data_IF_612306911356
#
_entry.id   IF_612306911356
#
_cell.length_a   1.000
_cell.length_b   1.000
_cell.length_c   1.000
_cell.angle_alpha   90.00
_cell.angle_beta   90.00
_cell.angle_gamma   90.00
#
_symmetry.space_group_name_H-M   'P 1'
#
loop_
_entity.id
_entity.type
_entity.pdbx_description
1 polymer ?
#
# COMPACT_ATOMS: atom_id res chain seq x y z
N UNK A 1 -10.29 -18.41 87.79
CA UNK A 1 -10.29 -18.07 88.79
C UNK A 1 -11.95 -17.98 89.13
N UNK A 2 -12.47 -18.84 90.30
CA UNK A 2 -14.08 -18.38 90.50
C UNK A 2 -14.59 -17.30 91.76
N UNK A 3 -15.02 -16.14 91.56
CA UNK A 3 -15.61 -15.38 92.79
C UNK A 3 -16.74 -15.78 93.16
N UNK A 4 -17.23 -16.68 94.38
CA UNK A 4 -18.44 -16.74 95.36
C UNK A 4 -18.32 -15.72 95.66
N UNK A 5 -19.57 -14.77 96.03
CA UNK A 5 -19.25 -13.56 96.62
C UNK A 5 -21.19 -12.90 96.80
N UNK A 6 -21.24 -12.68 98.00
CA UNK A 6 -22.18 -12.50 99.02
C UNK A 6 -23.11 -11.17 97.52
N UNK A 7 -24.85 -11.06 97.51
CA UNK A 7 -25.40 -10.13 96.73
C UNK A 7 -24.97 -8.76 96.53
N UNK A 8 -24.28 -8.19 97.72
CA UNK A 8 -24.12 -7.02 98.12
C UNK A 8 -22.85 -7.21 97.40
N UNK A 9 -21.54 -7.66 96.92
CA UNK A 9 -20.53 -7.03 96.87
C UNK A 9 -20.17 -7.64 95.28
N UNK A 10 -21.33 -8.73 94.57
CA UNK A 10 -21.50 -9.61 93.19
C UNK A 10 -21.40 -8.40 91.67
N UNK A 11 -21.63 -6.74 92.27
CA UNK A 11 -21.06 -6.42 90.97
C UNK A 11 -20.13 -5.55 91.39
N UNK A 12 -19.30 -5.18 92.05
CA UNK A 12 -18.01 -4.82 91.99
C UNK A 12 -17.44 -6.08 91.65
N UNK A 13 -16.89 -7.27 91.98
CA UNK A 13 -16.60 -8.82 91.62
C UNK A 13 -16.82 -9.12 89.94
N UNK A 14 -17.93 -8.56 89.70
CA UNK A 14 -17.89 -8.93 88.34
C UNK A 14 -17.75 -7.85 87.35
N UNK A 15 -17.50 -6.49 87.78
CA UNK A 15 -16.05 -5.86 87.28
C UNK A 15 -14.59 -6.03 87.03
N UNK A 16 -14.30 -6.95 88.29
CA UNK A 16 -13.08 -6.93 88.58
C UNK A 16 -13.08 -8.35 87.57
N UNK A 17 -13.71 -9.14 87.50
CA UNK A 17 -13.84 -10.20 86.34
C UNK A 17 -13.10 -10.08 85.24
N UNK A 18 -14.36 -9.22 84.45
CA UNK A 18 -13.87 -8.51 83.06
C UNK A 18 -12.89 -8.05 83.00
N UNK A 19 -11.69 -7.79 84.10
CA UNK A 19 -10.33 -7.39 83.83
C UNK A 19 -8.99 -8.42 83.92
N UNK A 20 -9.93 -9.61 85.00
CA UNK A 20 -9.08 -10.56 84.46
C UNK A 20 -9.44 -11.94 83.61
N UNK A 21 -8.71 -12.19 82.91
CA UNK A 21 -8.96 -13.19 81.91
C UNK A 21 -8.72 -14.34 82.65
N UNK A 22 -10.02 -15.54 82.54
CA UNK A 22 -10.43 -16.71 82.75
C UNK A 22 -11.18 -16.65 84.13
N UNK A 23 -11.48 -15.60 84.77
CA UNK A 23 -11.99 -15.37 85.43
C UNK A 23 -13.81 -15.24 85.07
N UNK A 24 -14.72 -15.82 86.35
CA UNK A 24 -16.45 -15.88 86.32
C UNK A 24 -16.76 -15.25 88.04
N UNK A 25 -18.04 -14.64 88.01
CA UNK A 25 -18.24 -14.43 89.03
C UNK A 25 -19.86 -15.02 89.45
N UNK A 26 -20.08 -15.22 90.31
CA UNK A 26 -21.38 -15.67 91.04
C UNK A 26 -21.74 -15.66 92.31
N UNK A 27 -23.07 -15.56 92.34
CA UNK A 27 -23.80 -15.22 93.67
C UNK A 27 -23.71 -16.24 94.69
N UNK A 28 -23.26 -16.02 96.03
CA UNK A 28 -23.58 -17.22 96.88
C UNK A 28 -24.56 -16.79 97.89
N UNK A 29 -25.33 -17.52 98.38
CA UNK A 29 -26.33 -17.90 99.01
C UNK A 29 -25.69 -17.24 100.26
N UNK A 30 -26.52 -16.59 101.18
CA UNK A 30 -26.04 -16.21 103.05
C UNK A 30 -25.48 -17.57 103.90
N UNK A 31 -25.94 -18.57 103.52
CA UNK A 31 -26.07 -19.87 104.10
C UNK A 31 -25.06 -20.73 103.42
N UNK A 32 -24.69 -20.62 102.02
CA UNK A 32 -23.49 -20.75 101.54
C UNK A 32 -23.94 -22.06 100.67
N UNK A 33 -25.40 -22.53 100.57
CA UNK A 33 -26.42 -23.88 100.32
C UNK A 33 -25.56 -23.78 99.12
N UNK A 34 -25.62 -23.33 98.02
CA UNK A 34 -25.29 -23.24 96.83
C UNK A 34 -24.52 -23.16 95.92
N UNK A 35 -23.60 -23.06 96.68
CA UNK A 35 -21.64 -23.47 96.84
C UNK A 35 -21.47 -24.16 95.98
N UNK A 36 -21.81 -26.11 95.90
CA UNK A 36 -21.53 -26.49 94.60
C UNK A 36 -21.73 -26.55 93.13
N UNK A 37 -23.16 -26.30 93.20
CA UNK A 37 -24.16 -25.58 91.98
C UNK A 37 -23.53 -24.21 91.51
N UNK A 38 -23.20 -23.47 92.31
CA UNK A 38 -22.03 -22.28 91.29
C UNK A 38 -20.98 -22.51 91.01
N UNK A 39 -20.35 -23.49 91.76
CA UNK A 39 -19.13 -23.72 91.20
C UNK A 39 -18.82 -24.46 89.81
N UNK A 40 -19.89 -25.42 89.53
CA UNK A 40 -20.25 -26.30 88.47
C UNK A 40 -20.51 -25.19 87.39
N UNK A 41 -21.51 -24.15 87.89
CA UNK A 41 -22.33 -23.29 86.55
C UNK A 41 -20.90 -22.34 86.01
N UNK A 42 -20.11 -22.26 86.66
CA UNK A 42 -19.13 -21.29 86.83
C UNK A 42 -17.62 -21.83 86.02
N UNK A 43 -17.46 -23.19 86.57
CA UNK A 43 -16.36 -23.82 85.70
C UNK A 43 -17.37 -24.43 84.00
N UNK A 44 -18.43 -24.36 83.94
CA UNK A 44 -18.71 -24.35 82.96
C UNK A 44 -18.84 -23.15 81.87
N UNK A 45 -19.01 -22.56 82.55
CA UNK A 45 -18.92 -21.04 81.64
C UNK A 45 -17.11 -20.54 81.18
N UNK A 46 -16.60 -21.06 81.82
CA UNK A 46 -15.31 -20.89 82.09
C UNK A 46 -14.66 -21.93 80.66
N UNK A 47 -15.05 -23.32 81.02
CA UNK A 47 -14.56 -24.13 79.78
C UNK A 47 -15.73 -23.85 78.73
N UNK A 48 -16.52 -23.35 78.82
CA UNK A 48 -17.49 -23.10 77.32
C UNK A 48 -16.44 -21.97 76.56
N UNK A 49 -15.42 -21.56 76.83
CA UNK A 49 -15.13 -19.55 76.29
C UNK A 49 -13.60 -19.99 76.20
N UNK A 50 -13.07 -20.21 75.08
CA UNK A 50 -11.24 -20.09 74.72
C UNK A 50 -11.00 -19.05 73.94
N UNK A 51 -10.19 -18.12 75.14
CA UNK A 51 -9.49 -16.91 74.26
C UNK A 51 -8.49 -16.84 74.72
N UNK A 52 -7.49 -16.99 73.13
CA UNK A 52 -6.20 -17.54 73.03
C UNK A 52 -5.61 -16.12 72.59
N UNK A 53 -4.28 -15.39 73.66
CA UNK A 53 -3.72 -14.71 73.71
C UNK A 53 -2.38 -15.02 73.27
N UNK A 54 -1.71 -13.97 72.38
CA UNK A 54 -0.29 -14.14 72.14
C UNK A 54 0.63 -13.15 72.79
N UNK A 55 1.89 -13.92 73.55
CA UNK A 55 2.77 -12.91 73.99
C UNK A 55 3.43 -11.96 73.31
N UNK A 56 3.17 -12.30 71.89
CA UNK A 56 3.78 -11.15 70.99
C UNK A 56 3.31 -10.17 70.18
N UNK A 57 3.25 -8.87 70.34
CA UNK A 57 2.64 -7.90 69.81
C UNK A 57 1.93 -7.85 68.28
N UNK A 58 2.58 -8.60 67.83
CA UNK A 58 1.81 -9.19 65.83
C UNK A 58 0.24 -8.79 66.12
N UNK A 59 -0.34 -8.06 65.30
CA UNK A 59 -1.59 -7.86 64.52
C UNK A 59 -2.04 -9.81 64.58
N UNK A 60 -2.21 -10.53 64.92
CA UNK A 60 -2.59 -11.84 64.62
C UNK A 60 -3.87 -11.55 64.37
N UNK A 61 -4.53 -11.59 63.16
CA UNK A 61 -5.90 -11.38 62.36
C UNK A 61 -6.55 -13.19 62.10
N UNK A 62 -5.87 -14.02 63.51
CA UNK A 62 -5.83 -15.26 63.39
C UNK A 62 -7.86 -15.83 62.76
N UNK A 63 -7.34 -16.59 61.75
CA UNK A 63 -8.94 -17.27 61.56
C UNK A 63 -9.78 -18.57 62.70
N UNK A 64 -9.88 -17.84 63.14
CA UNK A 64 -11.18 -18.75 64.14
C UNK A 64 -11.62 -19.97 63.28
N UNK A 65 -10.88 -21.09 63.22
CA UNK A 65 -11.25 -22.36 62.83
C UNK A 65 -11.96 -22.88 64.40
N UNK A 66 -13.45 -22.72 64.40
CA UNK A 66 -14.42 -23.41 65.00
C UNK A 66 -14.35 -24.58 64.84
N UNK A 67 -13.82 -25.86 65.66
CA UNK A 67 -14.73 -27.08 65.46
C UNK A 67 -15.54 -27.35 65.50
N UNK A 68 -16.34 -28.06 64.39
CA UNK A 68 -17.61 -28.43 64.03
C UNK A 68 -18.74 -28.88 65.50
N UNK A 69 -17.86 -29.69 66.28
CA UNK A 69 -18.36 -29.54 67.80
C UNK A 69 -18.91 -28.75 68.53
N UNK A 70 -18.55 -27.48 68.86
CA UNK A 70 -19.27 -25.92 68.91
C UNK A 70 -20.09 -25.27 68.43
N UNK A 71 -20.45 -25.44 66.93
CA UNK A 71 -22.06 -25.53 66.85
C UNK A 71 -23.08 -25.70 67.27
N UNK A 72 -23.75 -25.14 68.19
CA UNK A 72 -24.99 -25.13 68.33
C UNK A 72 -25.79 -24.57 66.66
N UNK A 73 -26.49 -26.19 66.81
CA UNK A 73 -27.21 -26.26 65.51
C UNK A 73 -28.25 -24.71 65.27
N UNK A 74 -28.16 -23.66 64.84
CA UNK A 74 -29.17 -22.99 64.62
C UNK A 74 -28.53 -22.75 62.65
N UNK A 75 -29.51 -22.95 61.76
CA UNK A 75 -29.45 -23.24 60.84
C UNK A 75 -29.21 -22.00 59.72
N UNK A 76 -28.05 -21.88 59.10
CA UNK A 76 -27.55 -21.38 58.12
C UNK A 76 -26.75 -22.00 57.18
N UNK A 77 -27.56 -23.03 56.31
CA UNK A 77 -26.41 -23.44 54.82
C UNK A 77 -25.73 -22.76 54.47
N UNK A 78 -24.40 -22.99 53.96
CA UNK A 78 -23.24 -22.50 53.34
C UNK A 78 -22.02 -22.28 54.08
N UNK A 79 -21.33 -23.04 54.81
CA UNK A 79 -19.90 -22.78 54.28
C UNK A 79 -19.39 -24.34 54.06
N UNK A 80 -19.37 -23.95 52.45
CA UNK A 80 -18.05 -25.79 52.23
C UNK A 80 -16.89 -25.81 52.69
N UNK A 81 -16.71 -27.53 53.44
CA UNK A 81 -15.88 -27.99 53.58
C UNK A 81 -14.39 -27.53 53.03
N UNK A 82 -13.45 -26.88 53.65
CA UNK A 82 -12.28 -26.28 52.68
C UNK A 82 -11.69 -27.82 53.82
N UNK A 83 -11.55 -28.88 52.56
CA UNK A 83 -10.72 -29.83 53.20
C UNK A 83 -9.12 -29.34 52.63
N UNK A 84 -8.18 -28.88 53.39
CA UNK A 84 -6.78 -29.23 53.35
C UNK A 84 -6.58 -30.50 52.88
N UNK A 85 -7.25 -30.88 51.13
CA UNK A 85 -6.57 -31.92 50.29
C UNK A 85 -5.58 -31.29 49.85
N UNK A 86 -4.64 -31.68 50.56
CA UNK A 86 -2.84 -32.23 50.05
C UNK A 86 -3.04 -33.41 49.53
N UNK A 87 -3.34 -33.37 48.23
CA UNK A 87 -3.55 -34.64 48.00
C UNK A 87 -2.36 -34.06 46.12
N UNK A 88 -1.19 -34.85 46.05
CA UNK A 88 -0.29 -34.87 44.97
C UNK A 88 -0.42 -33.70 43.79
N UNK A 89 0.08 -32.93 43.90
CA UNK A 89 0.47 -32.15 42.55
C UNK A 89 1.45 -31.17 43.33
N UNK A 90 2.59 -31.01 42.39
CA UNK A 90 3.62 -30.45 42.93
C UNK A 90 3.74 -28.59 43.07
N UNK A 91 2.37 -28.44 43.19
CA UNK A 91 1.63 -26.72 43.24
C UNK A 91 1.99 -26.26 44.26
N UNK A 92 3.21 -25.00 43.83
CA UNK A 92 2.90 -24.39 45.49
C UNK A 92 1.83 -23.96 45.73
N UNK A 93 1.45 -23.94 46.91
CA UNK A 93 0.51 -22.41 47.58
C UNK A 93 0.54 -21.17 46.73
N UNK A 94 -0.91 -21.28 46.51
CA UNK A 94 -1.42 -19.36 45.80
C UNK A 94 -0.23 -19.55 44.50
N UNK A 95 0.02 -20.78 43.65
CA UNK A 95 1.03 -20.52 42.38
C UNK A 95 2.19 -19.99 43.03
N UNK A 96 2.85 -20.06 44.07
CA UNK A 96 3.88 -19.25 44.79
C UNK A 96 3.87 -17.69 44.29
N UNK A 97 2.73 -17.01 43.98
CA UNK A 97 2.72 -15.19 43.84
C UNK A 97 1.73 -14.97 44.48
N UNK A 98 1.39 -15.28 45.98
CA UNK A 98 0.58 -15.03 47.07
C UNK A 98 0.40 -15.39 48.13
N UNK A 99 -0.03 -15.36 49.56
CA UNK A 99 0.05 -15.48 50.88
C UNK A 99 -1.40 -16.30 51.35
N UNK A 100 -0.75 -17.23 51.07
CA UNK A 100 -2.47 -18.24 51.70
C UNK A 100 -2.51 -17.96 53.30
N UNK A 101 -3.61 -17.17 53.71
CA UNK A 101 -4.28 -17.31 54.82
C UNK A 101 -5.88 -17.91 54.76
N UNK A 102 -5.86 -18.80 55.60
CA UNK A 102 -6.96 -19.59 55.77
C UNK A 102 -8.00 -19.71 54.87
N UNK A 103 -7.28 -20.97 54.20
CA UNK A 103 -7.51 -21.37 53.36
C UNK A 103 -7.84 -20.76 51.31
N UNK A 104 -7.78 -19.22 52.01
CA UNK A 104 -7.64 -18.57 50.74
C UNK A 104 -6.32 -17.77 50.52
N UNK A 105 -6.45 -17.71 48.98
CA UNK A 105 -5.04 -17.20 48.54
C UNK A 105 -5.28 -15.21 48.23
N UNK A 106 -4.48 -14.82 48.77
CA UNK A 106 -4.23 -12.94 48.52
C UNK A 106 -2.73 -12.99 47.80
N UNK A 107 -3.46 -12.54 46.53
CA UNK A 107 -2.49 -12.11 45.78
C UNK A 107 -1.56 -11.32 45.55
N UNK A 108 -0.28 -11.35 45.51
CA UNK A 108 0.80 -9.98 45.98
C UNK A 108 0.70 -9.30 44.69
N UNK A 109 1.03 -7.69 45.43
CA UNK A 109 0.31 -6.47 44.11
C UNK A 109 1.74 -6.60 43.15
N UNK A 110 1.92 -5.99 42.69
CA UNK A 110 2.64 -5.48 41.63
C UNK A 110 3.03 -4.12 41.31
N UNK A 111 4.43 -3.71 40.53
CA UNK A 111 4.83 -2.63 40.76
C UNK A 111 3.85 -1.45 40.02
N UNK A 112 4.02 -2.18 38.90
CA UNK A 112 2.68 -1.24 37.94
C UNK A 112 1.30 -1.63 38.21
N UNK A 113 0.72 -0.46 38.38
CA UNK A 113 -0.68 -0.67 38.50
C UNK A 113 -1.96 -1.42 38.01
N UNK A 114 -1.20 -1.34 36.42
CA UNK A 114 -2.25 -1.45 35.72
C UNK A 114 -1.89 -3.36 35.27
N UNK A 115 -0.75 -3.79 36.13
CA UNK A 115 -0.04 -5.44 36.27
C UNK A 115 -1.39 -6.21 37.47
N UNK A 116 -2.05 -7.06 37.17
CA UNK A 116 -2.72 -7.96 38.30
C UNK A 116 -2.86 -9.12 38.42
N UNK A 117 -2.47 -9.95 39.38
CA UNK A 117 -2.25 -11.36 39.47
C UNK A 117 -3.75 -11.40 40.12
N UNK A 118 -4.62 -12.74 39.99
CA UNK A 118 -5.84 -12.81 40.71
C UNK A 118 -5.84 -14.33 39.84
N UNK A 119 -7.27 -14.28 40.66
CA UNK A 119 -8.00 -15.86 40.54
C UNK A 119 -8.02 -16.34 42.03
N UNK A 120 -8.45 -17.65 42.27
CA UNK A 120 -9.12 -18.49 43.45
C UNK A 120 -7.52 -18.78 44.58
N UNK A 121 -6.68 -18.86 43.21
CA UNK A 121 -5.41 -19.77 43.59
C UNK A 121 -4.24 -19.05 43.05
N UNK A 122 -4.54 -17.80 42.74
CA UNK A 122 -3.47 -16.74 42.03
C UNK A 122 -2.94 -17.12 40.75
N UNK A 123 -3.69 -18.09 40.03
CA UNK A 123 -2.99 -18.77 38.71
C UNK A 123 -2.99 -17.46 37.83
N UNK A 124 -4.20 -16.70 37.94
CA UNK A 124 -4.05 -15.07 36.60
C UNK A 124 -3.90 -14.56 36.52
N UNK A 125 -3.37 -13.77 35.58
CA UNK A 125 -2.77 -12.54 34.75
C UNK A 125 -3.20 -11.69 33.96
N UNK A 126 -3.37 -10.49 34.13
CA UNK A 126 -3.58 -9.70 32.62
C UNK A 126 -2.82 -8.95 31.71
N UNK A 127 -1.32 -9.78 31.97
CA UNK A 127 -0.10 -9.78 31.16
C UNK A 127 0.88 -10.41 30.84
N UNK A 128 0.59 -11.82 31.24
CA UNK A 128 0.79 -13.17 30.83
C UNK A 128 0.76 -13.66 29.07
N UNK A 129 0.14 -12.90 28.50
CA UNK A 129 -0.44 -13.35 27.59
C UNK A 129 0.76 -13.37 26.53
N UNK A 130 0.91 -13.85 24.96
CA UNK A 130 1.82 -13.41 24.01
C UNK A 130 1.87 -12.05 23.78
N UNK A 131 2.90 -11.75 22.96
CA UNK A 131 2.86 -10.35 22.85
C UNK A 131 3.35 -10.25 21.22
N UNK A 132 2.52 -9.95 20.35
CA UNK A 132 3.20 -9.48 19.00
C UNK A 132 3.32 -8.39 18.34
N UNK A 133 4.16 -8.05 17.70
CA UNK A 133 5.52 -6.36 17.66
C UNK A 133 5.06 -5.60 19.18
N UNK A 134 5.71 -6.12 19.88
CA UNK A 134 5.77 -5.67 21.06
C UNK A 134 4.21 -5.51 22.01
N UNK A 135 3.05 -5.63 21.53
CA UNK A 135 1.76 -5.30 21.55
C UNK A 135 1.07 -6.68 22.37
N UNK A 136 0.29 -6.43 23.71
CA UNK A 136 -0.41 -7.61 24.85
C UNK A 136 -1.46 -7.41 23.82
N UNK A 137 -1.99 -8.70 23.08
CA UNK A 137 -3.70 -8.82 22.06
C UNK A 137 -3.69 -7.66 21.34
N UNK A 138 -2.77 -7.50 20.57
CA UNK A 138 -3.04 -6.29 19.81
C UNK A 138 -3.33 -4.93 19.99
N UNK A 139 -2.93 -4.61 21.25
CA UNK A 139 -3.25 -3.37 21.83
C UNK A 139 -4.18 -3.41 22.60
N UNK A 140 -4.41 -2.12 23.53
CA UNK A 140 -5.74 -2.09 24.44
C UNK A 140 -7.08 -1.56 23.83
N UNK A 141 -6.82 -1.45 21.96
CA UNK A 141 -7.85 -0.80 21.41
C UNK A 141 -8.62 -2.06 20.67
N UNK A 142 -7.78 -3.54 20.86
CA UNK A 142 -7.96 -4.52 20.18
C UNK A 142 -8.38 -5.65 21.01
N UNK A 143 -8.20 -5.91 22.40
CA UNK A 143 -8.36 -6.85 23.00
C UNK A 143 -7.50 -6.69 24.15
N UNK A 144 -8.27 -7.27 25.30
CA UNK A 144 -7.73 -7.46 26.87
C UNK A 144 -7.56 -8.99 27.29
N UNK A 145 -5.89 -8.92 27.69
CA UNK A 145 -5.28 -9.92 28.29
C UNK A 145 -6.29 -10.95 29.82
N UNK A 146 -6.84 -11.87 29.58
CA UNK A 146 -7.37 -12.33 30.50
C UNK A 146 -6.72 -13.53 30.71
N UNK A 147 -6.15 -14.00 31.78
CA UNK A 147 -5.62 -15.49 32.25
C UNK A 147 -5.03 -16.48 31.18
N UNK A 148 -3.99 -15.34 30.52
CA UNK A 148 -3.54 -16.01 29.82
C UNK A 148 -4.05 -16.45 27.98
N UNK A 149 -5.27 -15.62 28.12
CA UNK A 149 -5.97 -15.80 27.01
C UNK A 149 -6.22 -14.55 26.36
N UNK A 150 -6.23 -14.04 24.95
CA UNK A 150 -6.89 -12.51 25.00
C UNK A 150 -8.46 -12.70 24.42
N UNK A 151 -8.69 -11.75 25.10
CA UNK A 151 -10.38 -11.41 24.79
C UNK A 151 -10.80 -9.91 23.86
N UNK A 152 -10.77 -10.56 22.79
CA UNK A 152 -10.75 -9.54 21.56
C UNK A 152 -12.15 -8.46 21.84
N UNK A 153 -11.75 -7.68 21.54
CA UNK A 153 -12.57 -6.06 21.39
C UNK A 153 -13.57 -6.49 20.03
N UNK A 154 -14.79 -5.85 19.98
CA UNK A 154 -15.70 -5.56 19.13
C UNK A 154 -15.11 -5.22 17.58
N UNK A 155 -14.83 -6.08 16.67
CA UNK A 155 -14.44 -5.96 15.55
C UNK A 155 -12.86 -6.56 15.35
N UNK A 156 -12.36 -7.46 15.96
CA UNK A 156 -11.32 -7.82 16.23
C UNK A 156 -11.46 -9.40 17.12
N UNK A 157 -10.31 -10.00 15.91
CA UNK A 157 -10.29 -11.58 15.92
C UNK A 157 -8.87 -12.28 16.19
N UNK A 158 -8.89 -13.64 16.10
CA UNK A 158 -7.57 -14.11 15.98
C UNK A 158 -6.91 -14.46 17.65
N UNK A 159 -5.84 -15.27 17.68
CA UNK A 159 -5.72 -15.66 19.36
C UNK A 159 -5.10 -14.69 20.07
N UNK A 160 -4.45 -13.31 19.58
CA UNK A 160 -3.43 -11.98 19.68
C UNK A 160 -5.00 -10.82 19.46
N UNK A 161 -5.80 -11.47 19.15
CA UNK A 161 -6.47 -10.03 18.31
C UNK A 161 -5.96 -8.85 17.39
N UNK A 162 -4.65 -9.60 17.05
CA UNK A 162 -4.41 -8.79 15.85
C UNK A 162 -5.22 -8.70 14.22
N UNK A 163 -5.79 -9.18 14.68
CA UNK A 163 -6.73 -9.83 13.16
C UNK A 163 -8.02 -8.74 13.03
N UNK A 164 -8.55 -8.21 11.94
CA UNK A 164 -9.66 -7.05 12.16
C UNK A 164 -11.00 -8.25 11.39
N UNK A 165 -12.01 -8.37 12.76
CA UNK A 165 -13.20 -9.42 12.41
C UNK A 165 -13.98 -8.41 11.13
N UNK A 166 -14.17 -7.48 10.99
CA UNK A 166 -14.83 -6.91 9.85
C UNK A 166 -14.39 -7.31 8.24
N UNK A 167 -15.23 -7.19 7.98
CA UNK A 167 -14.61 -7.49 6.28
C UNK A 167 -15.14 -6.11 5.45
N UNK A 168 -15.39 -4.82 5.91
CA UNK A 168 -15.86 -3.87 5.59
C UNK A 168 -14.52 -3.18 4.30
N UNK A 169 -13.67 -3.60 4.91
CA UNK A 169 -12.40 -3.16 4.71
C UNK A 169 -11.64 -3.65 3.08
N UNK A 170 -12.33 -4.95 2.77
CA UNK A 170 -12.05 -5.91 1.63
C UNK A 170 -13.29 -5.64 0.83
N UNK A 171 -14.34 -4.32 0.83
CA UNK A 171 -15.26 -4.25 0.07
C UNK A 171 -14.86 -2.97 -0.74
N UNK A 172 -14.71 -3.51 -2.35
CA UNK A 172 -14.51 -2.05 -3.23
C UNK A 172 -15.40 -1.52 -3.64
N UNK A 173 -15.30 -0.43 -4.78
CA UNK A 173 -16.39 -0.09 -5.22
C UNK A 173 -17.55 -0.89 -5.99
N UNK A 174 -17.35 -2.10 -6.29
CA UNK A 174 -18.33 -2.86 -6.88
C UNK A 174 -18.98 -3.29 -5.65
N UNK A 175 -18.65 -3.40 -4.33
CA UNK A 175 -19.68 -3.98 -3.47
C UNK A 175 -19.60 -5.48 -3.00
N UNK A 176 -18.55 -5.92 -3.39
CA UNK A 176 -18.33 -7.40 -3.84
C UNK A 176 -17.32 -7.07 -2.78
N UNK A 177 -16.61 -8.93 -1.91
CA UNK A 177 -15.71 -8.89 -1.13
C UNK A 177 -14.74 -9.65 -2.29
N UNK A 178 -13.99 -8.51 -1.87
CA UNK A 178 -12.39 -8.68 -3.10
C UNK A 178 -12.88 -9.11 -4.64
N UNK A 179 -13.53 -7.93 -4.75
CA UNK A 179 -14.47 -7.85 -6.55
C UNK A 179 -15.10 -9.56 -7.09
N UNK A 180 -14.91 -10.17 -5.72
CA UNK A 180 -15.67 -11.82 -6.56
C UNK A 180 -14.67 -12.36 -6.82
N UNK A 181 -13.38 -12.07 -6.45
CA UNK A 181 -11.84 -12.93 -6.78
C UNK A 181 -11.27 -13.37 -6.15
N UNK A 182 -11.38 -12.99 -4.73
CA UNK A 182 -10.70 -13.16 -3.44
C UNK A 182 -10.96 -13.57 -2.33
N UNK A 183 -10.61 -14.07 -1.19
CA UNK A 183 -11.16 -13.56 0.44
C UNK A 183 -10.57 -12.52 0.96
N UNK A 184 -11.50 -12.33 1.96
CA UNK A 184 -10.66 -11.26 2.68
C UNK A 184 -10.19 -12.39 4.17
N UNK A 185 -8.68 -11.85 4.47
CA UNK A 185 -8.39 -12.41 5.88
C UNK A 185 -7.49 -11.06 6.32
N UNK A 186 -8.14 -10.64 7.77
CA UNK A 186 -7.65 -9.69 8.37
C UNK A 186 -7.77 -8.59 8.01
N UNK A 187 -9.15 -8.31 6.83
CA UNK A 187 -9.20 -6.82 6.32
C UNK A 187 -8.80 -6.57 5.42
N UNK A 188 -7.79 -7.73 4.73
CA UNK A 188 -7.06 -7.57 3.56
C UNK A 188 -7.45 -8.64 2.81
N UNK A 189 -7.54 -8.33 1.08
CA UNK A 189 -7.84 -8.96 0.22
C UNK A 189 -6.94 -10.10 -0.25
N UNK A 190 -7.14 -11.42 -0.10
CA UNK A 190 -6.02 -12.09 -0.46
C UNK A 190 -6.87 -12.96 -2.07
N UNK A 191 -6.15 -12.55 -3.05
CA UNK A 191 -6.60 -12.68 -4.45
C UNK A 191 -6.13 -13.85 -4.85
N UNK A 192 -7.39 -14.81 -5.82
CA UNK A 192 -7.06 -16.06 -6.14
C UNK A 192 -6.38 -16.05 -7.39
N UNK A 193 -5.50 -17.48 -7.09
CA UNK A 193 -4.35 -17.73 -8.22
C UNK A 193 -5.33 -18.84 -9.38
N UNK A 194 -5.94 -18.30 -10.43
CA UNK A 194 -6.45 -19.12 -11.18
C UNK A 194 -5.72 -18.86 -13.04
N UNK A 195 -6.91 -19.21 -13.87
CA UNK A 195 -6.85 -19.14 -15.56
C UNK A 195 -6.70 -17.93 -15.56
N UNK A 196 -6.71 -16.91 -14.91
CA UNK A 196 -6.68 -15.11 -15.01
C UNK A 196 -6.20 -14.74 -13.59
N UNK A 197 -5.04 -14.31 -13.39
CA UNK A 197 -4.34 -13.57 -12.04
C UNK A 197 -4.90 -12.33 -12.11
N UNK A 198 -5.38 -12.21 -10.92
CA UNK A 198 -5.73 -10.78 -10.20
C UNK A 198 -5.17 -10.80 -9.42
N UNK A 199 -5.10 -8.80 -9.01
CA UNK A 199 -3.96 -8.17 -8.18
C UNK A 199 -4.69 -6.81 -8.02
N UNK A 200 -4.10 -6.03 -6.91
CA UNK A 200 -4.95 -5.09 -6.63
C UNK A 200 -5.76 -5.49 -5.28
N UNK A 201 -6.01 -4.20 -4.50
CA UNK A 201 -6.42 -4.07 -3.39
C UNK A 201 -7.66 -4.44 -2.68
N UNK A 202 -8.48 -4.75 -4.36
CA UNK A 202 -9.75 -5.09 -3.49
C UNK A 202 -9.63 -6.55 -5.02
N UNK A 203 -8.60 -7.19 -5.70
CA UNK A 203 -9.13 -7.76 -6.63
C UNK A 203 -9.37 -7.89 -7.76
N UNK A 204 -9.75 -6.49 -8.35
CA UNK A 204 -10.17 -6.19 -9.58
C UNK A 204 -9.37 -5.84 -10.70
N UNK A 205 -8.07 -6.14 -9.95
CA UNK A 205 -7.15 -5.43 -11.61
C UNK A 205 -6.60 -7.21 -12.31
N UNK A 206 -6.71 -7.07 -13.71
CA UNK A 206 -6.12 -8.24 -14.10
C UNK A 206 -5.52 -7.44 -15.24
N UNK A 207 -4.86 -8.84 -16.07
CA UNK A 207 -4.17 -8.40 -16.91
C UNK A 207 -4.89 -7.76 -18.30
N UNK A 208 -6.36 -8.25 -18.89
CA UNK A 208 -7.11 -7.76 -19.67
C UNK A 208 -8.13 -6.75 -19.25
N UNK A 209 -8.31 -6.78 -18.25
CA UNK A 209 -9.26 -5.62 -17.47
C UNK A 209 -9.15 -4.33 -17.58
N UNK A 210 -9.80 -3.21 -18.04
CA UNK A 210 -9.58 -1.74 -18.27
C UNK A 210 -9.20 -1.68 -16.33
N UNK A 211 -7.77 -1.29 -16.42
CA UNK A 211 -7.57 -0.88 -14.45
C UNK A 211 -7.16 0.51 -14.03
N UNK A 212 -6.41 0.56 -13.52
CA UNK A 212 -6.11 2.11 -13.39
C UNK A 212 -5.44 3.41 -13.93
N UNK A 213 -5.11 2.48 -15.45
CA UNK A 213 -4.89 3.30 -16.54
C UNK A 213 -4.89 4.80 -16.38
N UNK A 214 -6.29 4.85 -16.57
CA UNK A 214 -7.23 6.29 -16.56
C UNK A 214 -6.39 7.39 -15.30
N UNK A 215 -6.56 6.86 -14.28
CA UNK A 215 -6.27 7.90 -12.89
C UNK A 215 -4.40 7.91 -12.85
N UNK A 216 -3.89 6.45 -13.48
CA UNK A 216 -2.46 7.08 -13.12
C UNK A 216 -1.54 7.85 -14.36
N UNK A 217 -2.51 8.16 -15.71
CA UNK A 217 -2.27 8.91 -16.78
C UNK A 217 -1.43 10.46 -16.51
N UNK A 218 -2.62 11.09 -15.63
CA UNK A 218 -2.14 12.80 -15.73
C UNK A 218 -0.90 12.65 -14.45
N UNK A 219 -0.69 11.61 -13.52
CA UNK A 219 0.16 11.71 -12.29
C UNK A 219 1.53 11.14 -13.75
N UNK A 220 2.00 9.78 -13.94
CA UNK A 220 2.68 9.74 -15.01
C UNK A 220 3.31 10.86 -15.96
N UNK A 221 1.85 11.38 -16.66
CA UNK A 221 2.54 12.36 -17.30
C UNK A 221 2.57 13.38 -16.83
N UNK A 222 2.68 13.78 -15.67
CA UNK A 222 3.32 14.97 -14.85
C UNK A 222 4.38 14.76 -14.48
N UNK A 223 5.14 13.35 -13.67
CA UNK A 223 6.44 12.58 -13.84
C UNK A 223 6.97 13.27 -15.01
N UNK A 224 6.80 12.70 -16.12
CA UNK A 224 7.57 12.97 -17.12
C UNK A 224 8.29 14.43 -17.42
N UNK A 225 7.07 15.03 -17.34
CA UNK A 225 7.19 16.60 -17.37
C UNK A 225 8.09 17.73 -16.66
N UNK A 226 7.99 17.02 -14.83
CA UNK A 226 8.52 17.77 -14.22
C UNK A 226 10.14 17.59 -14.48
N UNK A 227 10.71 16.12 -14.94
CA UNK A 227 12.07 15.76 -15.41
C UNK A 227 12.51 17.49 -16.22
N UNK A 228 11.62 17.66 -17.13
CA UNK A 228 12.01 18.87 -18.02
C UNK A 228 12.24 19.85 -17.62
N UNK A 229 11.27 19.90 -16.90
CA UNK A 229 10.81 21.41 -16.35
C UNK A 229 10.57 21.72 -14.66
N UNK A 230 12.29 22.05 -14.07
CA UNK A 230 12.43 21.39 -12.75
C UNK A 230 11.63 22.63 -11.58
N UNK A 231 10.38 23.19 -12.12
CA UNK A 231 9.45 24.45 -11.33
C UNK A 231 7.91 23.20 -11.62
N UNK A 232 7.74 22.10 -11.95
CA UNK A 232 6.07 21.83 -11.93
C UNK A 232 5.98 20.76 -10.90
N UNK A 233 5.24 21.06 -10.13
CA UNK A 233 5.05 20.23 -8.68
C UNK A 233 3.90 19.27 -8.86
N UNK A 234 3.97 18.37 -9.05
CA UNK A 234 3.12 17.75 -9.29
C UNK A 234 2.62 16.65 -7.88
N UNK A 235 2.34 17.65 -6.97
CA UNK A 235 2.22 17.42 -5.62
C UNK A 235 0.98 16.71 -5.96
N UNK A 236 -0.42 16.42 -6.37
CA UNK A 236 -1.78 15.99 -6.56
C UNK A 236 -1.49 14.37 -6.53
N UNK A 237 -0.60 14.16 -6.94
CA UNK A 237 -0.41 12.85 -6.99
C UNK A 237 -0.15 11.18 -5.72
N UNK A 238 -0.11 12.37 -4.67
CA UNK A 238 -0.14 11.72 -3.62
C UNK A 238 1.43 10.89 -3.36
N UNK A 239 1.63 10.08 -2.54
CA UNK A 239 3.08 9.10 -2.01
C UNK A 239 3.44 8.38 -3.36
N UNK A 240 2.67 8.35 -4.60
CA UNK A 240 2.84 7.46 -5.95
C UNK A 240 4.66 6.95 -5.84
N UNK A 241 5.10 5.63 -6.07
CA UNK A 241 6.77 5.29 -6.61
C UNK A 241 6.30 5.69 -7.31
N UNK A 242 6.66 6.28 -8.73
CA UNK A 242 7.23 6.41 -10.03
C UNK A 242 8.62 6.48 -10.59
N UNK A 243 8.99 5.09 -11.31
CA UNK A 243 10.25 4.61 -11.39
C UNK A 243 10.83 4.84 -12.91
N UNK A 244 11.91 5.53 -13.08
CA UNK A 244 12.16 5.51 -14.46
C UNK A 244 12.99 4.29 -15.00
N UNK A 245 12.60 3.65 -16.41
CA UNK A 245 12.89 2.36 -17.12
C UNK A 245 12.95 2.51 -18.93
N UNK A 246 14.11 1.97 -19.34
CA UNK A 246 14.36 2.29 -20.38
C UNK A 246 13.29 1.36 -21.54
N UNK A 247 12.64 0.45 -21.04
CA UNK A 247 12.23 -0.74 -21.61
C UNK A 247 11.34 -1.29 -21.31
N UNK A 248 9.95 -1.03 -21.68
CA UNK A 248 8.50 -1.71 -20.98
C UNK A 248 8.49 -3.58 -21.08
N UNK A 249 9.09 -4.57 -20.28
CA UNK A 249 8.81 -5.60 -20.71
C UNK A 249 7.53 -5.60 -19.71
N UNK A 250 6.95 -6.59 -19.89
CA UNK A 250 5.71 -6.80 -18.70
C UNK A 250 5.89 -8.47 -18.12
N UNK A 251 6.11 -8.38 -17.11
CA UNK A 251 6.84 -9.64 -16.22
C UNK A 251 5.21 -9.99 -15.17
N UNK A 252 5.09 -11.24 -14.79
CA UNK A 252 4.08 -11.71 -14.30
C UNK A 252 3.02 -10.55 -14.00
N UNK A 253 2.53 -10.02 -12.84
CA UNK A 253 1.49 -9.49 -11.90
C UNK A 253 1.62 -7.59 -12.75
N UNK A 254 2.17 -7.50 -13.97
CA UNK A 254 2.30 -6.36 -14.16
C UNK A 254 1.53 -5.74 -15.59
N UNK A 255 0.46 -4.68 -15.31
CA UNK A 255 -0.19 -4.43 -16.03
C UNK A 255 0.26 -2.82 -17.42
N UNK A 256 0.96 -3.35 -18.31
CA UNK A 256 1.03 -2.20 -19.28
C UNK A 256 -0.39 -1.16 -19.74
N UNK A 257 0.08 -0.20 -19.48
CA UNK A 257 -0.64 1.16 -19.97
C UNK A 257 -0.09 1.91 -21.29
N UNK A 258 -1.21 3.18 -22.20
CA UNK A 258 -0.20 3.16 -23.29
C UNK A 258 -1.34 4.46 -23.55
N UNK A 259 -0.85 5.73 -23.69
CA UNK A 259 -1.59 6.86 -24.12
C UNK A 259 -0.86 7.97 -25.67
N UNK A 260 -1.36 8.74 -25.68
CA UNK A 260 -1.34 9.66 -26.73
C UNK A 260 -2.00 10.54 -26.68
N UNK A 261 -0.85 11.77 -26.62
CA UNK A 261 -0.60 13.27 -26.30
C UNK A 261 -1.07 14.19 -27.75
N UNK A 262 -1.45 14.96 -27.88
CA UNK A 262 -1.86 15.97 -28.60
C UNK A 262 -0.69 16.57 -29.94
N UNK A 263 0.43 15.78 -29.30
CA UNK A 263 1.19 15.89 -30.69
C UNK A 263 1.57 14.74 -31.29
N UNK A 264 0.98 13.55 -30.92
CA UNK A 264 0.91 12.29 -31.47
C UNK A 264 2.07 11.04 -30.60
N UNK A 265 2.45 12.02 -30.19
CA UNK A 265 3.46 11.21 -28.78
C UNK A 265 2.86 10.25 -27.88
N UNK A 266 3.43 8.69 -27.96
CA UNK A 266 3.08 7.97 -27.40
C UNK A 266 4.06 7.76 -26.04
N UNK A 267 2.89 7.82 -24.12
CA UNK A 267 3.92 7.45 -23.70
C UNK A 267 3.48 6.21 -23.23
N UNK A 268 3.77 5.59 -22.16
CA UNK A 268 4.08 4.10 -22.08
C UNK A 268 4.48 3.84 -20.82
N UNK A 269 3.30 3.16 -19.69
CA UNK A 269 4.04 3.01 -18.60
C UNK A 269 3.33 1.45 -17.98
N UNK A 270 3.87 0.58 -17.33
CA UNK A 270 3.45 -0.32 -16.56
C UNK A 270 2.97 0.05 -15.06
N UNK A 271 2.58 -1.25 -14.25
CA UNK A 271 2.00 -0.56 -12.94
C UNK A 271 2.06 -2.06 -12.20
N UNK A 272 2.22 -2.78 -11.14
CA UNK A 272 2.01 -3.60 -10.02
C UNK A 272 2.14 -3.44 -8.68
N UNK A 273 1.35 -4.10 -8.10
CA UNK A 273 1.35 -4.33 -6.38
C UNK A 273 2.70 -5.28 -6.21
N UNK A 274 3.36 -4.50 -5.10
CA UNK A 274 4.05 -5.55 -4.50
C UNK A 274 3.34 -6.30 -3.53
N UNK A 275 4.37 -7.11 -2.46
CA UNK A 275 3.80 -8.40 -1.92
C UNK A 275 2.84 -7.09 -0.61
N UNK A 276 3.37 -5.98 -0.44
CA UNK A 276 2.69 -5.10 0.30
C UNK A 276 1.15 -4.61 0.41
N UNK A 277 0.94 -4.82 -1.09
CA UNK A 277 0.07 -3.98 -2.02
C UNK A 277 0.15 -2.72 -2.06
N UNK A 278 1.49 -2.18 -2.04
CA UNK A 278 1.60 -0.96 -2.14
C UNK A 278 2.01 -0.74 -4.14
N UNK A 279 1.02 0.16 -4.51
CA UNK A 279 0.99 0.55 -6.56
C UNK A 279 2.78 1.22 -6.88
N UNK A 280 3.15 0.42 -7.91
CA UNK A 280 4.91 0.74 -8.35
C UNK A 280 4.24 1.35 -9.60
N UNK A 281 4.94 2.02 -10.05
CA UNK A 281 4.50 2.79 -11.35
C UNK A 281 5.87 2.65 -12.48
N UNK A 282 6.43 2.38 -13.66
CA UNK A 282 7.54 2.16 -14.12
C UNK A 282 7.35 3.02 -15.58
N UNK A 283 7.48 3.90 -15.72
CA UNK A 283 7.58 4.51 -17.06
C UNK A 283 8.37 5.28 -17.54
N UNK A 284 8.96 5.18 -19.05
CA UNK A 284 9.77 5.55 -19.88
C UNK A 284 9.75 6.72 -19.91
N UNK A 285 10.90 7.63 -19.29
CA UNK A 285 11.68 9.16 -19.94
C UNK A 285 11.09 9.30 -20.85
N UNK A 286 11.31 8.83 -22.13
CA UNK A 286 11.17 9.73 -23.40
C UNK A 286 9.83 9.20 -24.33
N UNK A 287 8.95 10.10 -24.67
CA UNK A 287 7.83 10.09 -25.21
C UNK A 287 8.07 9.16 -26.41
N UNK A 288 7.44 8.07 -26.98
CA UNK A 288 8.02 8.02 -28.31
C UNK A 288 7.52 8.89 -29.44
N UNK A 289 7.73 9.33 -29.80
CA UNK A 289 6.94 10.32 -31.25
C UNK A 289 7.26 9.92 -32.53
N UNK A 290 6.14 10.49 -33.70
CA UNK A 290 6.86 9.99 -34.57
C UNK A 290 7.92 11.02 -35.16
N UNK A 291 8.19 10.81 -35.77
CA UNK A 291 9.70 11.93 -36.58
C UNK A 291 8.80 12.70 -37.24
N UNK A 292 9.09 14.19 -37.01
CA UNK A 292 8.80 14.92 -37.99
C UNK A 292 9.11 14.74 -39.40
N UNK A 293 8.38 14.53 -40.42
CA UNK A 293 8.75 14.19 -42.49
C UNK A 293 9.59 15.63 -42.87
N UNK A 294 10.37 15.36 -43.16
CA UNK A 294 11.11 16.86 -44.01
C UNK A 294 10.69 16.97 -45.05
N UNK A 295 9.50 17.79 -44.32
CA UNK A 295 8.65 18.72 -46.13
C UNK A 295 10.02 18.78 -47.14
N UNK A 296 11.25 19.88 -46.45
CA UNK A 296 11.86 20.56 -47.73
C UNK A 296 12.78 19.26 -48.20
N UNK A 297 13.02 18.39 -47.24
CA UNK A 297 13.82 17.14 -48.02
C UNK A 297 12.85 16.77 -49.48
N UNK A 298 11.67 16.34 -48.96
CA UNK A 298 10.98 15.90 -49.96
C UNK A 298 10.92 16.91 -51.47
N UNK A 299 10.45 17.67 -50.94
CA UNK A 299 9.97 18.61 -51.82
C UNK A 299 11.24 19.36 -52.48
N UNK A 300 12.45 19.56 -52.24
CA UNK A 300 13.14 20.07 -52.86
C UNK A 300 13.76 18.67 -53.55
N UNK A 301 14.39 17.22 -53.45
CA UNK A 301 14.29 16.16 -53.39
C UNK A 301 13.51 16.12 -55.08
N UNK A 302 12.05 16.07 -55.48
CA UNK A 302 11.05 15.94 -56.21
C UNK A 302 11.66 17.18 -57.47
N UNK A 303 11.29 18.43 -56.53
CA UNK A 303 11.27 19.68 -57.39
C UNK A 303 13.11 19.91 -58.08
N UNK A 304 13.89 19.60 -57.53
CA UNK A 304 15.26 19.35 -58.12
C UNK A 304 15.18 18.00 -59.42
N UNK A 305 14.62 16.85 -58.90
CA UNK A 305 14.82 15.43 -59.99
C UNK A 305 13.97 16.40 -61.31
N UNK A 306 13.14 17.15 -61.22
CA UNK A 306 11.66 17.61 -62.10
C UNK A 306 13.01 18.67 -62.69
N UNK A 307 13.74 19.57 -62.64
CA UNK A 307 14.40 20.21 -62.80
C UNK A 307 15.59 20.04 -64.15
N UNK A 308 16.52 18.53 -63.08
CA UNK A 308 17.43 18.01 -64.11
C UNK A 308 17.12 16.99 -64.66
N UNK A 309 15.81 16.17 -64.70
CA UNK A 309 14.91 15.75 -65.63
C UNK A 309 14.93 16.73 -67.27
N UNK A 310 14.06 17.85 -66.67
CA UNK A 310 14.10 18.73 -67.95
C UNK A 310 14.76 19.44 -68.60
N UNK A 311 16.40 19.69 -68.05
CA UNK A 311 17.09 20.02 -68.66
C UNK A 311 18.33 18.69 -69.27
N UNK A 312 18.40 17.39 -68.95
CA UNK A 312 18.64 16.49 -69.41
C UNK A 312 18.39 16.08 -70.24
N UNK A 313 16.86 16.19 -70.72
CA UNK A 313 15.79 16.53 -71.67
C UNK A 313 15.92 17.26 -73.13
N UNK A 314 16.76 19.04 -72.51
CA UNK A 314 16.88 19.69 -73.22
C UNK A 314 18.42 19.14 -73.79
N UNK A 315 18.96 18.99 -73.27
CA UNK A 315 20.72 18.55 -73.61
C UNK A 315 20.89 17.96 -74.61
N UNK A 316 19.82 16.74 -74.40
CA UNK A 316 19.93 16.21 -75.38
C UNK A 316 19.10 15.85 -76.51
N UNK A 317 18.05 16.73 -76.06
CA UNK A 317 17.61 17.53 -77.83
C UNK A 317 18.45 18.49 -78.31
N UNK A 318 19.05 19.22 -77.65
CA UNK A 318 20.24 19.86 -78.58
C UNK A 318 21.28 19.21 -79.08
N UNK A 319 21.72 18.47 -78.80
CA UNK A 319 22.98 17.57 -79.02
C UNK A 319 22.12 16.42 -80.06
N UNK A 320 20.81 16.28 -80.29
CA UNK A 320 20.41 15.32 -81.33
C UNK A 320 20.37 16.48 -82.36
N UNK A 321 19.37 17.34 -82.12
CA UNK A 321 19.58 19.08 -83.30
C UNK A 321 20.24 18.99 -83.79
N UNK A 322 21.68 19.30 -82.86
CA UNK A 322 23.05 19.90 -83.51
C UNK A 322 24.01 18.56 -84.19
N UNK A 323 23.56 17.36 -84.16
CA UNK A 323 24.19 16.65 -85.19
C UNK A 323 23.19 16.19 -86.35
N UNK A 324 21.76 16.74 -86.33
CA UNK A 324 21.02 15.95 -86.88
C UNK A 324 21.60 17.54 -88.44
N UNK A 325 21.19 18.78 -87.88
CA UNK A 325 22.06 20.20 -88.49
C UNK A 325 23.64 19.91 -88.93
N UNK A 326 24.73 19.18 -88.14
CA UNK A 326 25.64 19.20 -89.18
C UNK A 326 25.94 18.07 -89.95
N UNK A 327 24.83 17.28 -89.80
CA UNK A 327 24.91 16.19 -91.31
C UNK A 327 24.19 16.68 -92.38
N UNK A 328 23.11 17.45 -92.39
CA UNK A 328 22.27 17.90 -92.99
C UNK A 328 23.64 19.50 -94.20
N UNK A 329 24.33 20.08 -93.26
CA UNK A 329 25.03 21.04 -93.99
C UNK A 329 25.66 20.20 -94.17
N UNK A 330 26.31 19.27 -93.74
CA UNK A 330 27.39 18.20 -94.90
C UNK A 330 27.08 17.80 -95.87
N UNK A 331 26.33 17.56 -96.16
CA UNK A 331 24.85 16.82 -97.46
C UNK A 331 24.78 18.23 -97.83
N UNK A 332 24.31 19.15 -97.56
CA UNK A 332 24.40 20.74 -98.33
C UNK A 332 25.67 21.05 -99.18
N UNK A 333 26.81 20.83 -98.11
CA UNK A 333 27.77 20.89 -98.90
C UNK A 333 28.42 20.57 -99.64
N UNK A 334 28.30 19.53 -99.82
CA UNK A 334 28.62 18.34 -101.09
C UNK A 334 27.74 18.48 -101.89
N UNK A 335 26.42 18.57 -101.76
CA UNK A 335 25.33 19.32 -103.13
C UNK A 335 25.44 20.45 -104.00
N UNK A 336 26.02 21.30 -103.25
CA UNK A 336 26.25 22.58 -103.40
C UNK A 336 27.84 23.05 -104.31
N UNK A 337 28.61 21.59 -103.83
CA UNK A 337 30.15 21.81 -104.55
C UNK A 337 29.77 20.74 -105.95
N UNK A 338 28.90 19.61 -105.74
CA UNK A 338 28.27 18.84 -106.94
C UNK A 338 27.40 19.67 -108.17
N UNK A 339 26.89 20.79 -107.63
CA UNK A 339 25.92 21.66 -108.77
C UNK A 339 26.84 22.58 -109.68
N UNK A 340 27.05 21.64 -110.65
CA UNK A 340 27.34 22.61 -111.90
C UNK A 340 26.08 23.21 -112.47
N UNK A 341 26.16 24.49 -112.13
CA UNK A 341 25.54 25.68 -113.20
C UNK A 341 25.48 25.30 -114.52
N UNK A 342 24.45 24.91 -115.29
CA UNK A 342 24.79 24.73 -116.82
C UNK A 342 24.49 25.88 -117.18
N UNK A 343 25.57 26.75 -117.79
CA UNK A 343 25.78 27.87 -118.69
C UNK A 343 25.31 27.69 -120.16
N UNK A 344 24.03 27.20 -120.11
CA UNK A 344 23.43 27.23 -121.34
C UNK A 344 22.51 28.24 -121.53
N UNK A 345 23.01 29.09 -122.06
CA UNK A 345 21.80 30.61 -122.84
C UNK A 345 20.70 30.54 -122.68
N UNK A 346 19.47 30.69 -122.31
CA UNK A 346 18.23 30.54 -121.99
C UNK A 346 17.45 31.21 -124.18
N UNK A 347 16.87 29.80 -124.25
CA UNK A 347 16.49 29.58 -125.59
C UNK A 347 15.23 30.57 -125.75
N UNK A 348 14.44 31.01 -124.96
CA UNK A 348 13.40 32.39 -124.83
C UNK A 348 14.26 33.77 -124.54
N UNK A 349 15.46 34.01 -124.35
CA UNK A 349 16.02 35.24 -124.65
C UNK A 349 16.39 35.77 -126.13
N UNK A 350 16.15 36.66 -126.13
CA UNK A 350 16.35 37.65 -127.47
C UNK A 350 16.95 38.97 -127.23
N UNK A 351 17.70 39.05 -127.75
CA UNK A 351 19.04 39.92 -127.47
C UNK A 351 18.08 41.24 -128.47
N UNK A 352 17.79 42.45 -127.71
CA UNK A 352 17.39 43.94 -128.23
C UNK A 352 18.40 44.57 -129.08
N UNK A 353 18.70 44.24 -130.03
CA UNK A 353 20.03 45.02 -130.76
C UNK A 353 18.66 45.79 -131.85
N UNK A 354 18.40 47.23 -131.42
CA UNK A 354 17.64 48.04 -132.42
C UNK A 354 18.84 49.05 -133.04
N UNK A 355 19.90 48.75 -133.73
CA UNK A 355 20.43 49.75 -134.47
C UNK A 355 19.65 50.33 -135.67
N UNK A 356 19.52 51.80 -135.55
CA UNK A 356 18.65 53.17 -136.13
C UNK A 356 20.20 54.16 -136.80
N UNK A 357 20.11 53.15 -137.86
CA UNK A 357 20.71 54.36 -138.98
C UNK A 357 20.15 55.71 -138.85
N UNK A 358 21.28 56.68 -138.50
CA UNK A 358 21.01 58.23 -138.52
C UNK A 358 21.07 58.96 -139.62
N UNK A 359 20.52 59.28 -140.33
CA UNK A 359 20.76 59.85 -141.91
C UNK A 359 21.29 61.53 -141.63
N UNK A 360 21.48 62.02 -140.58
CA UNK A 360 21.26 63.29 -140.75
C UNK A 360 23.06 63.90 -140.45
N UNK A 361 24.00 62.74 -140.35
CA UNK A 361 25.64 63.29 -140.07
C UNK A 361 26.69 62.13 -141.24
N UNK A 362 26.17 63.21 -142.21
CA UNK A 362 28.05 63.30 -143.18
C UNK A 362 28.72 64.22 -142.62
N UNK A 363 29.55 63.99 -142.62
CA UNK A 363 30.70 64.62 -142.14
C UNK A 363 31.67 64.74 -141.04
N UNK A 364 32.86 64.50 -141.18
CA UNK A 364 34.40 64.67 -140.70
C UNK A 364 35.16 64.42 -139.21
N UNK A 365 35.92 63.64 -139.03
CA UNK A 365 36.98 63.94 -138.64
C UNK A 365 37.13 64.16 -136.89
N UNK A 366 37.61 63.95 -136.27
CA UNK A 366 38.64 63.15 -135.65
C UNK A 366 38.78 62.84 -134.39
N UNK A 367 40.15 61.71 -134.22
CA UNK A 367 40.88 61.24 -133.28
C UNK A 367 40.78 62.07 -131.92
N UNK A 368 40.60 61.23 -130.51
CA UNK A 368 41.83 61.08 -129.57
C UNK A 368 41.08 60.18 -128.78
N UNK A 369 41.71 59.03 -128.29
CA UNK A 369 43.02 58.55 -127.70
C UNK A 369 43.19 59.19 -126.49
N UNK A 370 43.16 57.85 -125.74
CA UNK A 370 43.37 58.18 -124.18
C UNK A 370 42.52 58.09 -123.00
N UNK A 371 42.97 57.88 -121.90
CA UNK A 371 42.91 58.36 -120.20
C UNK A 371 41.89 57.30 -120.01
N UNK A 372 42.29 56.56 -118.35
CA UNK A 372 42.85 56.05 -117.72
C UNK A 372 42.73 54.88 -116.79
#
# INVERSE_FOLDING_TARGET
>A
MIFAVTSDQVDLYEMLSKRLAGSSTGKLENDSSNVVDLVRQQYDKITSAVEMTDDIGVQTSDCLIIPAALRQEEQTNILQRVESGGSGDDSRPCSGVGKCRCGRCYCDPRPHPDEKIYGKYCECTNYGCDKKDGKLCGGPDHGVCDCGSCKCLKGWTGEDCGCRATIDTCIGSEGEICSGHGRCECGSCICDVGEQEYFGTYCDDCSTCPGMCNELKDCVECFITSQKVRSLNCSVCGSLTILPIENVEVKGKEKQCSFEDDKKCRFIFKYAFDEDNQLLVWTKMRKECPEPVDVVAIVSGVSGGVVATGLFLLMLWKLLTVFHDRRELAKFEKERLMAKWNQGQNPLYKEVETTYQNPAYGGTTKSMEQLE
#
